data_IF_867859114588
#
_entry.id   IF_867859114588
#
_cell.length_a   1.000
_cell.length_b   1.000
_cell.length_c   1.000
_cell.angle_alpha   90.00
_cell.angle_beta   90.00
_cell.angle_gamma   90.00
#
_symmetry.space_group_name_H-M   'P 1'
#
loop_
_entity.id
_entity.type
_entity.pdbx_description
1 polymer ?
#
# COMPACT_ATOMS: atom_id res chain seq x y z
N UNK A 1 24.10 6.64 7.03
CA UNK A 1 24.83 7.72 6.75
C UNK A 1 25.08 8.67 8.73
N UNK A 2 23.71 8.09 9.38
CA UNK A 2 23.83 8.67 10.67
C UNK A 2 24.15 7.81 11.70
N UNK A 3 23.80 6.92 11.41
CA UNK A 3 23.96 5.19 12.57
C UNK A 3 23.10 5.09 14.06
N UNK A 4 21.83 5.87 13.20
CA UNK A 4 20.40 6.01 14.26
C UNK A 4 19.81 4.60 13.97
N UNK A 5 19.40 4.32 12.54
CA UNK A 5 19.36 3.16 12.35
C UNK A 5 20.28 2.32 11.78
N UNK A 6 19.98 0.89 11.92
CA UNK A 6 21.08 0.00 11.69
C UNK A 6 20.99 -0.02 9.53
N UNK A 7 21.19 0.25 8.51
CA UNK A 7 21.29 -0.29 7.58
C UNK A 7 20.60 -1.14 6.91
N UNK A 8 19.65 -1.27 6.21
CA UNK A 8 19.10 -2.41 5.85
C UNK A 8 19.41 -2.27 3.77
N UNK A 9 19.38 -3.65 3.32
CA UNK A 9 19.10 -3.88 1.53
C UNK A 9 18.29 -2.30 1.05
N UNK A 10 17.13 -2.19 1.50
CA UNK A 10 16.24 -0.75 1.18
C UNK A 10 16.81 0.45 1.20
N UNK A 11 17.63 0.89 2.15
CA UNK A 11 18.08 1.76 2.19
C UNK A 11 19.31 2.44 1.79
N UNK A 12 20.18 0.90 1.51
CA UNK A 12 21.71 1.26 0.55
C UNK A 12 20.76 1.39 -0.80
N UNK A 13 19.78 0.11 -0.95
CA UNK A 13 19.28 0.61 -2.77
C UNK A 13 18.79 2.41 -2.59
N UNK A 14 17.85 3.05 -1.52
CA UNK A 14 17.63 4.59 -1.47
C UNK A 14 19.27 5.36 -2.03
N UNK A 15 20.35 4.88 -1.26
CA UNK A 15 21.55 5.67 -1.42
C UNK A 15 21.85 5.50 -2.39
N UNK A 16 21.88 4.53 -2.98
CA UNK A 16 22.21 3.96 -4.98
C UNK A 16 21.68 5.01 -5.70
N UNK A 17 20.19 4.73 -5.67
CA UNK A 17 19.02 5.59 -6.74
C UNK A 17 19.17 6.88 -6.92
N UNK A 18 19.78 7.87 -5.21
CA UNK A 18 19.43 8.74 -5.11
C UNK A 18 20.97 9.44 -5.04
N UNK A 19 22.22 9.04 -5.70
CA UNK A 19 23.00 9.56 -5.33
C UNK A 19 23.97 10.01 -4.07
N UNK A 20 23.11 9.17 -3.02
CA UNK A 20 23.70 9.41 -1.44
C UNK A 20 23.09 10.60 -0.89
N UNK A 21 22.44 10.46 0.93
CA UNK A 21 21.99 10.95 1.76
C UNK A 21 21.51 12.47 1.14
N UNK A 22 22.01 13.56 0.44
CA UNK A 22 21.74 14.66 0.35
C UNK A 22 21.02 14.73 -0.99
N UNK A 23 21.11 13.71 -2.13
CA UNK A 23 20.32 13.35 -2.82
C UNK A 23 18.73 12.85 -2.76
N UNK A 24 18.76 12.06 -1.56
CA UNK A 24 17.29 11.66 -0.85
C UNK A 24 16.68 12.66 -0.57
N UNK A 25 17.47 14.30 0.27
CA UNK A 25 17.19 15.24 0.90
C UNK A 25 16.66 16.00 -0.48
N UNK A 26 16.95 16.12 -1.66
CA UNK A 26 16.96 16.88 -2.46
C UNK A 26 15.94 16.20 -3.07
N UNK A 27 15.36 15.17 -3.14
CA UNK A 27 14.28 14.68 -3.70
C UNK A 27 13.06 14.38 -2.60
N UNK A 28 13.24 14.51 -1.55
CA UNK A 28 12.28 15.09 -0.34
C UNK A 28 11.51 16.15 -0.45
N UNK A 29 12.48 17.06 -0.92
CA UNK A 29 12.17 18.51 -0.70
C UNK A 29 11.37 19.02 -2.22
N UNK A 30 11.27 18.42 -3.10
CA UNK A 30 10.35 18.74 -4.26
C UNK A 30 9.77 17.24 -4.97
N UNK A 31 9.93 15.97 -4.09
CA UNK A 31 8.82 15.23 -4.24
C UNK A 31 7.38 15.34 -4.31
N UNK A 32 6.45 14.66 -5.07
CA UNK A 32 4.47 14.90 -4.73
C UNK A 32 4.45 13.19 -4.25
N UNK A 33 2.96 13.24 -4.17
CA UNK A 33 2.84 11.83 -3.82
C UNK A 33 3.00 10.70 -4.90
N UNK A 34 3.09 11.36 -5.99
CA UNK A 34 3.41 10.38 -7.38
C UNK A 34 4.83 10.29 -7.23
N UNK A 35 5.62 11.00 -7.32
CA UNK A 35 7.28 10.60 -6.94
C UNK A 35 7.31 9.75 -6.01
N UNK A 36 6.74 9.63 -4.60
CA UNK A 36 6.93 8.64 -3.61
C UNK A 36 6.13 7.09 -3.88
N UNK A 37 5.29 7.22 -4.54
CA UNK A 37 4.93 6.16 -5.41
C UNK A 37 5.78 5.18 -6.02
N UNK A 38 6.47 6.03 -6.89
CA UNK A 38 7.67 5.17 -7.66
C UNK A 38 8.52 4.63 -6.79
N UNK A 39 8.50 4.50 -5.64
CA UNK A 39 9.74 4.00 -4.47
C UNK A 39 8.41 2.64 -4.09
N UNK A 40 7.62 2.71 -4.51
CA UNK A 40 6.63 1.25 -3.95
C UNK A 40 7.46 0.02 -4.29
N UNK A 41 7.66 -0.57 -5.09
CA UNK A 41 8.40 -1.54 -6.29
C UNK A 41 9.46 -2.05 -4.88
N UNK A 42 10.47 -0.79 -4.50
CA UNK A 42 11.69 -1.27 -3.99
C UNK A 42 11.30 -1.76 -2.44
N UNK A 43 10.33 -0.78 -1.84
CA UNK A 43 9.76 -1.48 -0.52
C UNK A 43 9.25 -2.57 -0.40
N UNK A 44 8.14 -2.95 -1.24
CA UNK A 44 7.74 -4.30 -1.41
C UNK A 44 8.23 -5.00 -1.66
N UNK A 45 9.15 -4.97 -2.52
CA UNK A 45 10.57 -6.36 -3.25
C UNK A 45 11.20 -6.45 -1.65
N UNK A 46 12.16 -5.60 -1.12
CA UNK A 46 12.54 -5.97 0.02
C UNK A 46 11.90 -5.95 1.21
N UNK A 47 10.83 -5.90 1.49
CA UNK A 47 10.39 -6.35 2.64
C UNK A 47 10.26 -7.85 2.47
N UNK A 48 9.25 -8.18 1.12
CA UNK A 48 9.32 -9.54 1.10
C UNK A 48 10.50 -10.46 1.03
N UNK A 49 11.53 -10.03 0.95
CA UNK A 49 12.68 -10.34 0.94
C UNK A 49 13.53 -10.44 2.75
N UNK A 50 12.58 -9.96 3.40
CA UNK A 50 12.55 -9.71 5.39
C UNK A 50 13.55 -8.89 5.43
N UNK A 51 13.67 -8.10 4.87
CA UNK A 51 14.26 -6.30 4.98
C UNK A 51 13.60 -5.47 6.02
N UNK A 52 14.52 -4.76 7.06
CA UNK A 52 13.94 -4.50 8.39
C UNK A 52 13.03 -3.68 8.08
N UNK A 53 13.67 -2.68 7.44
CA UNK A 53 12.97 -1.13 7.18
C UNK A 53 11.79 -1.47 6.19
N UNK A 54 12.07 -2.16 5.10
CA UNK A 54 11.01 -2.64 3.85
C UNK A 54 9.27 -3.63 4.88
N UNK A 55 10.07 -4.13 5.89
CA UNK A 55 9.06 -4.92 6.61
C UNK A 55 8.52 -3.81 7.44
N UNK A 56 9.04 -2.73 8.28
CA UNK A 56 8.22 -1.92 9.13
C UNK A 56 7.29 -1.36 8.16
N UNK A 57 7.80 -0.64 7.36
CA UNK A 57 6.96 0.08 6.19
C UNK A 57 5.68 -0.35 5.66
N UNK A 58 6.09 -2.07 5.65
CA UNK A 58 4.52 -2.69 5.04
C UNK A 58 3.86 -2.82 6.33
N UNK A 59 4.31 -3.23 7.71
CA UNK A 59 3.27 -3.59 8.63
C UNK A 59 2.68 -2.02 9.14
N UNK A 60 3.20 -0.93 9.67
CA UNK A 60 2.92 0.33 9.95
C UNK A 60 1.72 0.79 8.59
N UNK A 61 1.87 0.08 7.63
CA UNK A 61 0.39 0.56 6.43
C UNK A 61 -0.58 0.08 6.54
N UNK A 62 0.01 -1.70 6.96
CA UNK A 62 -1.15 -2.29 7.48
C UNK A 62 -1.88 -2.38 8.66
N UNK A 63 -1.60 -1.36 9.85
CA UNK A 63 -2.11 -1.35 10.66
C UNK A 63 -2.74 0.04 10.41
N UNK A 64 -2.62 0.60 9.63
CA UNK A 64 -3.75 2.47 8.81
C UNK A 64 -4.66 1.42 8.34
N UNK A 65 -4.32 0.48 7.33
CA UNK A 65 -5.39 -0.17 6.43
C UNK A 65 -6.59 -0.78 7.85
N UNK A 66 -5.30 -1.59 8.74
CA UNK A 66 -6.71 -2.30 9.56
C UNK A 66 -7.11 -1.64 10.82
N UNK A 67 -7.12 -0.33 11.01
CA UNK A 67 -7.12 1.13 11.43
C UNK A 67 -9.03 1.69 10.75
N UNK A 68 -8.84 1.58 9.47
CA UNK A 68 -9.68 2.38 8.49
C UNK A 68 -10.71 0.75 8.04
N UNK A 69 -10.05 0.14 8.18
CA UNK A 69 -11.25 -1.14 8.43
C UNK A 69 -12.12 -1.28 9.62
N UNK A 70 -11.46 -1.04 10.87
CA UNK A 70 -12.44 -1.19 12.08
C UNK A 70 -13.07 0.15 12.35
N UNK A 71 -12.95 0.83 11.43
CA UNK A 71 -13.79 2.72 11.64
C UNK A 71 -14.74 2.28 10.36
N UNK A 72 -14.85 1.59 9.64
CA UNK A 72 -16.21 1.01 8.95
C UNK A 72 -17.13 -0.08 9.35
N UNK A 73 -16.91 -0.27 10.73
CA UNK A 73 -17.43 -1.76 11.31
C UNK A 73 -16.73 -3.12 10.42
N UNK A 74 -16.20 -3.25 9.46
CA UNK A 74 -15.24 -4.25 8.97
C UNK A 74 -15.15 -5.63 9.74
N UNK A 75 -16.35 -6.61 9.78
CA UNK A 75 -15.97 -7.55 10.75
C UNK A 75 -15.26 -9.02 10.62
N UNK A 76 -15.19 -10.04 11.30
CA UNK A 76 -14.27 -11.39 10.94
C UNK A 76 -15.67 -11.62 9.72
N UNK A 77 -15.96 -12.17 9.04
CA UNK A 77 -16.05 -12.49 7.69
C UNK A 77 -16.81 -11.94 6.56
N UNK A 78 -16.85 -10.36 6.62
CA UNK A 78 -16.98 -9.37 5.54
C UNK A 78 -16.14 -9.47 4.45
N UNK A 79 -16.85 -9.52 3.41
CA UNK A 79 -15.94 -9.48 2.24
C UNK A 79 -14.60 -8.44 2.19
N UNK A 80 -13.30 -8.71 1.73
CA UNK A 80 -12.21 -7.79 1.74
C UNK A 80 -11.35 -7.74 0.18
N UNK A 81 -11.55 -6.64 -0.46
CA UNK A 81 -11.05 -7.19 -1.69
C UNK A 81 -10.36 -5.66 -1.66
N UNK A 82 -8.72 -6.15 -1.36
CA UNK A 82 -7.44 -5.67 -1.71
C UNK A 82 -7.28 -4.97 -3.23
N UNK A 83 -7.61 -3.56 -3.55
CA UNK A 83 -7.62 -3.47 -5.11
C UNK A 83 -6.48 -1.58 -4.87
N UNK A 84 -6.48 -1.72 -5.93
CA UNK A 84 -5.41 -1.36 -6.91
C UNK A 84 -3.85 -1.97 -7.27
N UNK A 85 -2.50 -1.10 -7.32
CA UNK A 85 -1.28 -1.48 -7.57
C UNK A 85 -0.69 -1.84 -6.27
N UNK A 86 -0.78 -1.49 -5.42
CA UNK A 86 -0.42 -1.65 -3.91
C UNK A 86 -1.08 -2.61 -3.14
N UNK A 87 -2.16 -2.73 -3.17
CA UNK A 87 -3.59 -3.38 -1.88
C UNK A 87 -3.03 -4.22 -1.86
N UNK A 88 -2.94 -5.56 -2.89
CA UNK A 88 -2.52 -7.05 -2.78
C UNK A 88 -1.16 -7.55 -1.95
N UNK A 89 -0.19 -6.35 -1.83
CA UNK A 89 1.01 -6.94 -1.21
C UNK A 89 0.61 -6.55 0.25
N UNK A 90 -0.12 -5.90 0.80
CA UNK A 90 -0.66 -5.75 2.45
C UNK A 90 -0.99 -7.16 2.93
N UNK A 91 -1.59 -8.23 1.68
CA UNK A 91 -2.40 -9.33 2.42
C UNK A 91 -1.36 -10.03 3.66
N UNK A 92 -0.30 -10.33 3.22
CA UNK A 92 0.64 -10.96 4.47
C UNK A 92 0.91 -9.85 5.58
N UNK A 93 0.39 -8.78 5.40
CA UNK A 93 0.76 -7.84 7.05
C UNK A 93 -0.25 -7.32 7.37
N UNK A 94 -1.38 -7.28 6.97
CA UNK A 94 -2.53 -7.76 7.80
C UNK A 94 -3.11 -8.68 9.02
N UNK A 95 -3.95 -8.74 9.80
CA UNK A 95 -4.16 -9.76 10.58
C UNK A 95 -5.15 -10.53 10.33
N UNK A 96 -4.96 -11.77 10.40
CA UNK A 96 -5.73 -13.13 9.79
C UNK A 96 -7.02 -13.13 9.68
N UNK A 97 -7.98 -12.04 10.99
CA UNK A 97 -9.49 -11.75 10.98
C UNK A 97 -9.60 -11.21 10.09
N UNK A 98 -8.82 -10.22 9.19
CA UNK A 98 -8.87 -9.32 8.01
C UNK A 98 -8.94 -10.47 6.87
N UNK A 99 -8.28 -11.86 6.41
CA UNK A 99 -7.45 -11.76 5.52
C UNK A 99 -8.67 -13.09 5.15
N UNK A 100 -9.38 -14.18 6.18
CA UNK A 100 -9.84 -15.05 5.74
C UNK A 100 -11.19 -14.94 4.82
N UNK A 101 -11.46 -14.00 4.20
CA UNK A 101 -12.60 -13.84 3.13
C UNK A 101 -11.58 -12.63 1.99
N UNK A 102 -10.88 -12.74 1.60
CA UNK A 102 -10.10 -11.93 0.35
C UNK A 102 -10.39 -12.48 -0.69
N UNK A 103 -11.44 -11.51 -1.54
CA UNK A 103 -11.68 -11.78 -2.83
C UNK A 103 -10.98 -10.71 -3.73
N UNK A 104 -10.53 -11.27 -5.04
CA UNK A 104 -10.11 -10.36 -5.96
C UNK A 104 -11.54 -9.39 -6.67
N UNK A 105 -10.62 -8.46 -7.01
CA UNK A 105 -11.85 -7.49 -7.59
C UNK A 105 -13.04 -8.43 -8.81
N UNK A 106 -13.75 -7.55 -8.80
CA UNK A 106 -14.56 -8.07 -9.79
C UNK A 106 -14.61 -7.33 -11.25
N UNK A 107 -13.92 -6.58 -10.92
CA UNK A 107 -13.98 -5.65 -12.48
C UNK A 107 -13.01 -4.37 -11.81
N UNK A 108 -12.48 -3.19 -12.82
CA UNK A 108 -12.13 -2.53 -12.53
C UNK A 108 -12.86 -1.17 -12.09
N UNK A 109 -12.53 -0.18 -11.54
CA UNK A 109 -13.14 1.46 -11.08
C UNK A 109 -14.39 1.56 -11.60
N UNK A 110 -13.88 1.70 -13.21
CA UNK A 110 -14.58 2.27 -14.21
C UNK A 110 -15.84 1.30 -14.63
N UNK A 111 -15.85 0.18 -14.55
CA UNK A 111 -16.70 -1.02 -15.05
C UNK A 111 -17.94 -0.74 -13.29
N UNK A 112 -17.42 -0.12 -12.14
CA UNK A 112 -18.38 -0.43 -11.29
C UNK A 112 -18.92 1.22 -11.51
N UNK A 113 -18.30 1.87 -12.37
CA UNK A 113 -19.04 3.63 -12.48
C UNK A 113 -20.10 3.38 -13.44
N UNK A 114 -19.76 2.72 -14.38
CA UNK A 114 -20.68 1.94 -15.49
C UNK A 114 -22.04 1.57 -15.10
N UNK A 115 -22.01 0.15 -13.66
CA UNK A 115 -23.11 -0.15 -13.53
C UNK A 115 -23.66 0.90 -12.44
N UNK A 116 -23.40 1.81 -11.37
CA UNK A 116 -23.63 3.03 -11.08
C UNK A 116 -24.75 4.06 -11.71
N UNK A 117 -24.20 4.09 -12.97
CA UNK A 117 -24.88 5.06 -14.22
C UNK A 117 -26.04 4.43 -14.59
N UNK A 118 -25.99 3.08 -14.96
CA UNK A 118 -26.95 2.07 -15.55
C UNK A 118 -28.34 2.17 -14.56
N UNK A 119 -28.05 2.00 -12.81
CA UNK A 119 -28.79 1.77 -11.82
C UNK A 119 -29.73 2.93 -11.76
N UNK A 120 -28.64 4.31 -12.04
CA UNK A 120 -29.34 5.56 -11.78
C UNK A 120 -30.61 5.64 -13.02
N UNK A 121 -29.82 5.78 -14.21
CA UNK A 121 -30.71 5.39 -15.17
C UNK A 121 -32.56 4.85 -14.86
N UNK A 122 -32.37 3.79 -14.99
CA UNK A 122 -33.26 2.92 -14.67
C UNK A 122 -34.26 2.93 -13.45
N UNK A 123 -33.94 3.94 -12.27
CA UNK A 123 -35.04 4.39 -11.49
C UNK A 123 -36.29 5.74 -12.26
N UNK A 124 -37.44 5.20 -11.73
CA UNK A 124 -38.53 6.07 -11.98
C UNK A 124 -38.44 7.54 -11.46
N UNK A 125 -38.26 8.92 -11.98
CA UNK A 125 -38.16 9.98 -11.27
C UNK A 125 -39.24 10.52 -10.33
#
# INVERSE_FOLDING_TARGET
VDGIVQASPLSQRMLDKFGGAAGIVQFSLKARPGDFATLTPDVVETASAGDTIGTTLMVRGAEYLDSALRALDHGAGDILCLSGGVGPHYAPYLPSERTGNLASAKGRAVDGAVALAMRAAAQPR
#
